data_IF_725552143617
#
_entry.id   IF_725552143617
#
_cell.length_a   1.000
_cell.length_b   1.000
_cell.length_c   1.000
_cell.angle_alpha   90.00
_cell.angle_beta   90.00
_cell.angle_gamma   90.00
#
_symmetry.space_group_name_H-M   'P 1'
#
loop_
_entity.id
_entity.type
_entity.pdbx_description
1 polymer ?
#
# COMPACT_ATOMS: atom_id res chain seq x y z
N UNK A 1 -8.43 26.30 -4.52
CA UNK A 1 -8.57 24.60 -4.84
C UNK A 1 -7.81 24.26 -3.22
N UNK A 2 -8.59 23.79 -2.32
CA UNK A 2 -8.14 23.87 -1.02
C UNK A 2 -6.95 22.39 -1.03
N UNK A 3 -5.61 21.77 -1.61
CA UNK A 3 -5.25 20.82 -1.00
C UNK A 3 -5.29 20.92 0.01
N UNK A 4 -6.41 19.37 0.47
CA UNK A 4 -6.30 18.31 2.01
C UNK A 4 -4.85 18.46 2.04
N UNK A 5 -4.20 18.86 3.05
CA UNK A 5 -3.20 18.18 4.08
C UNK A 5 -3.41 16.93 4.53
N UNK A 6 -3.20 16.23 3.99
CA UNK A 6 -4.03 14.89 4.60
C UNK A 6 -2.35 14.86 5.70
N UNK A 7 -2.13 15.22 6.98
CA UNK A 7 -0.97 14.45 7.66
C UNK A 7 -1.04 13.22 7.82
N UNK A 8 0.39 13.18 7.80
CA UNK A 8 0.12 11.06 7.37
C UNK A 8 0.19 10.34 8.53
N UNK A 9 -0.91 10.42 8.85
CA UNK A 9 -1.79 10.10 10.53
C UNK A 9 -1.20 8.51 10.18
N UNK A 10 -1.09 7.34 10.18
CA UNK A 10 -0.49 6.24 10.47
C UNK A 10 0.07 5.67 9.22
N UNK A 11 1.52 5.03 9.33
CA UNK A 11 2.44 4.37 8.88
C UNK A 11 2.10 2.56 8.91
N UNK A 12 1.35 2.24 7.85
CA UNK A 12 0.91 0.74 7.55
C UNK A 12 1.62 0.01 6.81
N UNK A 13 2.01 -1.59 7.35
CA UNK A 13 2.11 -2.49 6.34
C UNK A 13 1.73 -3.20 5.27
N UNK A 14 1.92 -2.33 4.13
CA UNK A 14 1.08 -3.57 3.66
C UNK A 14 1.83 -5.14 3.14
N UNK A 15 0.84 -6.01 3.29
CA UNK A 15 1.00 -7.99 3.65
C UNK A 15 0.83 -8.12 2.31
N UNK A 16 1.35 -9.05 2.03
CA UNK A 16 1.11 -9.74 0.77
C UNK A 16 0.21 -10.80 0.75
N UNK A 17 -0.93 -10.55 -0.21
CA UNK A 17 -2.11 -11.19 0.51
C UNK A 17 -2.40 -12.66 0.10
N UNK A 18 -1.07 -13.14 -0.72
CA UNK A 18 -0.43 -14.75 -0.78
C UNK A 18 0.42 -15.30 0.31
N UNK A 19 1.50 -14.54 0.93
CA UNK A 19 2.30 -15.26 1.76
C UNK A 19 2.28 -14.50 3.45
N UNK A 20 1.29 -13.46 3.20
CA UNK A 20 1.36 -12.36 4.95
C UNK A 20 2.54 -11.69 5.05
N UNK A 21 3.44 -11.49 4.15
CA UNK A 21 5.04 -11.24 3.87
C UNK A 21 4.69 -9.26 3.94
N UNK A 22 5.62 -8.96 5.09
CA UNK A 22 5.32 -7.56 4.85
C UNK A 22 5.95 -7.00 3.28
N UNK A 23 5.91 -6.06 2.76
CA UNK A 23 5.93 -5.99 1.35
C UNK A 23 6.56 -4.71 1.09
N UNK A 24 5.91 -3.57 1.75
CA UNK A 24 6.04 -1.78 1.83
C UNK A 24 5.23 -0.98 3.13
N UNK A 25 5.69 -0.21 3.46
CA UNK A 25 5.01 0.82 4.61
C UNK A 25 4.46 1.61 3.24
N UNK A 26 2.84 1.98 3.85
CA UNK A 26 2.78 3.03 3.13
C UNK A 26 1.91 3.98 3.89
N UNK A 27 1.58 5.20 3.29
CA UNK A 27 0.67 5.87 4.83
C UNK A 27 -0.78 5.91 4.57
N UNK A 28 -1.47 6.04 5.40
CA UNK A 28 -2.79 5.79 5.36
C UNK A 28 -4.04 6.57 4.50
N UNK A 29 -3.20 8.05 4.13
CA UNK A 29 -4.29 8.53 3.27
C UNK A 29 -3.04 8.88 2.14
N UNK A 30 -2.17 7.31 1.45
CA UNK A 30 -1.83 7.48 0.01
C UNK A 30 -3.04 6.60 -0.92
N UNK A 31 -3.05 7.16 -1.90
CA UNK A 31 -4.08 6.61 -2.79
C UNK A 31 -2.78 6.01 -4.01
N UNK A 32 -3.04 4.65 -4.24
CA UNK A 32 -2.12 4.09 -5.34
C UNK A 32 -2.78 2.87 -5.46
N UNK A 33 -2.76 2.65 -7.74
CA UNK A 33 -2.93 2.07 -7.89
C UNK A 33 -2.08 1.63 -9.05
N UNK A 34 -2.37 0.18 -9.75
CA UNK A 34 -1.31 0.24 -10.90
C UNK A 34 0.30 -0.39 -10.37
N UNK A 35 0.46 -0.06 -9.50
CA UNK A 35 1.89 -0.79 -8.43
C UNK A 35 1.63 -2.49 -8.78
N UNK A 36 2.51 -2.81 -9.19
CA UNK A 36 2.76 -3.95 -9.22
C UNK A 36 4.29 -4.42 -8.47
N UNK A 37 4.33 -5.17 -7.51
CA UNK A 37 5.77 -5.60 -6.75
C UNK A 37 5.61 -6.98 -6.93
N UNK A 38 7.08 -7.86 -6.69
CA UNK A 38 7.17 -8.86 -6.53
C UNK A 38 7.80 -9.66 -4.99
N UNK A 39 6.94 -10.54 -4.64
CA UNK A 39 7.36 -10.89 -3.63
C UNK A 39 8.52 -11.50 -3.36
N UNK A 40 9.18 -11.06 -2.47
CA UNK A 40 10.67 -12.09 -2.53
C UNK A 40 10.51 -13.42 -1.84
N UNK A 41 9.15 -13.52 -1.01
CA UNK A 41 9.17 -14.87 -0.58
C UNK A 41 8.41 -16.07 -1.40
N UNK A 42 7.45 -15.54 -2.00
CA UNK A 42 6.40 -16.42 -2.80
C UNK A 42 6.97 -16.24 -4.13
N UNK A 43 7.60 -15.41 -4.57
CA UNK A 43 7.95 -14.75 -6.09
C UNK A 43 7.09 -14.26 -6.40
N UNK A 44 5.57 -14.36 -6.24
CA UNK A 44 4.37 -14.18 -6.91
C UNK A 44 4.07 -12.34 -6.70
N UNK A 45 3.59 -11.85 -8.28
CA UNK A 45 3.05 -10.50 -8.40
C UNK A 45 1.90 -10.14 -7.60
N UNK A 46 2.04 -8.93 -7.25
CA UNK A 46 0.89 -8.57 -6.03
C UNK A 46 1.06 -7.04 -6.48
N UNK A 47 -0.39 -6.93 -7.30
CA UNK A 47 -0.77 -5.30 -7.11
C UNK A 47 -1.19 -4.43 -5.57
N UNK A 48 -0.39 -3.33 -5.22
CA UNK A 48 -0.57 -2.65 -4.44
C UNK A 48 -1.44 -1.87 -4.77
N UNK A 49 -2.91 -2.30 -3.86
CA UNK A 49 -4.15 -1.34 -4.49
C UNK A 49 -4.53 -0.67 -3.13
N UNK A 50 -4.21 0.66 -2.87
CA UNK A 50 -4.35 1.65 -1.26
C UNK A 50 -5.69 2.22 -2.03
N UNK A 51 -7.15 2.32 -2.15
CA UNK A 51 -8.39 2.62 -1.68
C UNK A 51 -8.26 3.64 -0.60
N UNK A 52 -8.30 5.03 -0.87
CA UNK A 52 -8.90 5.49 0.91
C UNK A 52 -10.30 5.07 0.82
N UNK A 53 -10.21 4.51 1.92
CA UNK A 53 -11.72 4.66 2.54
C UNK A 53 -12.38 5.81 2.96
N UNK A 54 -13.01 6.37 2.74
CA UNK A 54 -13.91 7.55 2.71
C UNK A 54 -15.06 7.22 3.72
#
# INVERSE_FOLDING_TARGET
MMTKICLPTKRMWYRCPYCGQKLLIYDNAAKCSGIYIQCKKCKREVEVRIAEHL
#
